data_IF_739463509467
#
_entry.id   IF_739463509467
#
_cell.length_a   1.000
_cell.length_b   1.000
_cell.length_c   1.000
_cell.angle_alpha   90.00
_cell.angle_beta   90.00
_cell.angle_gamma   90.00
#
_symmetry.space_group_name_H-M   'P 1'
#
loop_
_entity.id
_entity.type
_entity.pdbx_description
1 polymer ?
#
# COMPACT_ATOMS: atom_id res chain seq x y z
N UNK A 1 -2.15 -22.69 -0.70
CA UNK A 1 -3.73 -23.22 -1.19
C UNK A 1 -4.71 -23.49 -0.23
N UNK A 2 -4.68 -24.13 1.09
CA UNK A 2 -5.36 -24.34 2.57
C UNK A 2 -5.95 -22.75 2.74
N UNK A 3 -5.07 -22.08 2.98
CA UNK A 3 -5.64 -20.83 3.10
C UNK A 3 -7.34 -20.07 2.80
N UNK A 4 -6.64 -20.34 1.29
CA UNK A 4 -7.99 -19.92 0.10
C UNK A 4 -9.09 -20.89 0.51
N UNK A 5 -9.04 -22.27 0.66
CA UNK A 5 -9.79 -23.31 0.61
C UNK A 5 -10.91 -22.72 2.13
N UNK A 6 -10.27 -22.24 2.54
CA UNK A 6 -10.67 -22.03 4.12
C UNK A 6 -11.56 -20.62 4.26
N UNK A 7 -10.53 -19.75 3.38
CA UNK A 7 -11.79 -18.21 3.05
C UNK A 7 -12.71 -18.49 2.45
N UNK A 8 -12.23 -19.19 1.02
CA UNK A 8 -13.73 -18.99 -0.09
C UNK A 8 -14.73 -20.36 0.33
N UNK A 9 -15.15 -20.72 1.17
CA UNK A 9 -16.08 -21.37 1.90
C UNK A 9 -17.78 -21.25 1.18
N UNK A 10 -18.41 -22.04 0.71
CA UNK A 10 -19.59 -22.01 0.78
C UNK A 10 -20.23 -21.13 -0.34
N UNK A 11 -21.13 -20.13 0.91
CA UNK A 11 -21.82 -19.09 0.01
C UNK A 11 -20.72 -18.13 -0.65
N UNK A 12 -19.52 -18.23 0.15
CA UNK A 12 -18.43 -17.08 0.13
C UNK A 12 -18.01 -17.61 -1.46
N UNK A 13 -17.48 -18.81 -1.65
CA UNK A 13 -17.28 -19.53 -3.12
C UNK A 13 -17.83 -19.01 -4.21
N UNK A 14 -19.68 -18.97 -3.93
CA UNK A 14 -20.29 -19.06 -5.07
C UNK A 14 -20.34 -17.32 -5.20
N UNK A 15 -20.27 -16.67 -4.47
CA UNK A 15 -20.22 -14.78 -4.56
C UNK A 15 -18.76 -14.43 -5.11
N UNK A 16 -17.84 -15.48 -4.79
CA UNK A 16 -16.49 -15.23 -5.47
C UNK A 16 -16.38 -15.51 -6.94
N UNK A 17 -16.65 -16.68 -7.53
CA UNK A 17 -17.18 -17.14 -8.51
C UNK A 17 -17.84 -16.34 -9.61
N UNK A 18 -18.82 -15.89 -9.14
CA UNK A 18 -20.08 -15.23 -9.69
C UNK A 18 -19.29 -14.07 -9.88
N UNK A 19 -18.77 -12.96 -9.31
CA UNK A 19 -17.89 -11.75 -8.82
C UNK A 19 -16.41 -12.20 -10.17
N UNK A 20 -15.83 -13.35 -10.44
CA UNK A 20 -14.84 -13.13 -11.41
C UNK A 20 -15.59 -13.25 -12.59
N UNK A 21 -16.98 -14.04 -12.55
CA UNK A 21 -17.72 -13.91 -14.00
C UNK A 21 -18.18 -12.85 -14.78
N UNK A 22 -18.65 -12.03 -13.51
CA UNK A 22 -19.21 -10.38 -14.33
C UNK A 22 -17.63 -9.98 -14.20
N UNK A 23 -17.03 -9.73 -13.78
CA UNK A 23 -15.41 -9.14 -14.06
C UNK A 23 -15.00 -9.51 -15.27
N UNK A 24 -14.90 -10.99 -15.60
CA UNK A 24 -14.19 -11.40 -17.16
C UNK A 24 -14.88 -11.14 -18.10
N UNK A 25 -16.22 -11.22 -17.92
CA UNK A 25 -17.59 -10.95 -19.09
C UNK A 25 -17.62 -8.99 -19.43
N UNK A 26 -16.92 -8.54 -18.62
CA UNK A 26 -17.09 -7.22 -18.48
C UNK A 26 -15.81 -6.39 -19.48
N UNK A 27 -14.55 -7.27 -19.31
CA UNK A 27 -13.33 -6.78 -19.22
C UNK A 27 -12.97 -6.06 -18.19
N UNK A 28 -13.24 -6.08 -17.03
CA UNK A 28 -13.31 -5.36 -15.98
C UNK A 28 -12.11 -6.30 -14.52
N UNK A 29 -11.27 -5.42 -13.77
CA UNK A 29 -10.65 -5.63 -12.93
C UNK A 29 -11.37 -6.28 -11.78
N UNK A 30 -11.20 -6.98 -11.11
CA UNK A 30 -11.67 -7.54 -9.81
C UNK A 30 -11.20 -7.16 -8.80
N UNK A 31 -11.55 -6.22 -7.96
CA UNK A 31 -11.11 -5.94 -6.73
C UNK A 31 -11.17 -6.63 -5.20
N UNK A 32 -10.15 -7.38 -4.69
CA UNK A 32 -10.22 -8.10 -3.56
C UNK A 32 -10.01 -7.18 -2.53
N UNK A 33 -10.91 -6.70 -1.75
CA UNK A 33 -10.47 -6.35 -0.23
C UNK A 33 -10.93 -6.69 1.19
N UNK A 34 -9.86 -7.22 1.28
CA UNK A 34 -9.86 -7.86 2.93
C UNK A 34 -9.40 -6.83 3.91
N UNK A 35 -10.18 -7.00 4.29
CA UNK A 35 -10.59 -6.40 6.00
C UNK A 35 -10.95 -7.20 7.29
N UNK A 36 -9.88 -7.03 8.57
CA UNK A 36 -10.37 -8.13 9.57
C UNK A 36 -9.92 -6.94 10.92
N UNK A 37 -10.52 -7.08 11.99
CA UNK A 37 -10.35 -6.66 13.38
C UNK A 37 -9.77 -7.43 14.22
N UNK A 38 -9.26 -8.34 14.01
CA UNK A 38 -8.45 -9.06 14.35
C UNK A 38 -6.61 -9.32 14.04
N UNK A 39 -6.34 -9.16 15.16
CA UNK A 39 -4.49 -8.86 15.09
C UNK A 39 -4.12 -9.97 14.27
N UNK A 40 -4.33 -10.92 14.85
CA UNK A 40 -3.67 -12.60 14.54
C UNK A 40 -4.11 -12.67 12.57
N UNK A 41 -5.33 -12.79 12.68
CA UNK A 41 -5.79 -12.69 11.13
C UNK A 41 -4.96 -11.94 10.40
N UNK A 42 -4.91 -10.65 11.03
CA UNK A 42 -4.43 -9.44 10.17
C UNK A 42 -2.99 -9.59 9.64
N UNK A 43 -2.33 -10.55 10.57
CA UNK A 43 -0.97 -10.25 10.83
C UNK A 43 -0.56 -11.64 9.61
N UNK A 44 -1.56 -12.41 9.31
CA UNK A 44 -1.28 -13.83 8.37
C UNK A 44 -0.53 -12.96 6.85
N UNK A 45 0.14 -13.50 6.15
CA UNK A 45 0.48 -13.31 5.12
C UNK A 45 -0.41 -13.49 3.79
N UNK A 46 -1.67 -12.58 4.11
CA UNK A 46 -2.62 -12.89 2.65
C UNK A 46 -2.18 -12.91 1.42
N UNK A 47 -1.21 -11.90 0.84
CA UNK A 47 -0.58 -11.64 -0.16
C UNK A 47 -0.31 -12.63 -0.88
N UNK A 48 0.44 -14.24 -0.23
CA UNK A 48 0.14 -15.20 -0.88
C UNK A 48 -0.70 -16.41 -0.79
N UNK A 49 -1.80 -15.73 -0.86
CA UNK A 49 -3.14 -16.78 -0.96
C UNK A 49 -2.66 -17.03 -2.67
N UNK A 50 -3.32 -18.39 -2.72
CA UNK A 50 -3.21 -19.26 -4.29
C UNK A 50 -4.70 -19.39 -4.55
N UNK A 51 -5.04 -19.25 -6.08
CA UNK A 51 -5.89 -19.84 -6.56
C UNK A 51 -5.35 -20.64 -7.63
N UNK A 52 -5.31 -22.36 -7.45
CA UNK A 52 -4.51 -22.92 -8.06
C UNK A 52 -3.08 -22.85 -7.93
N UNK A 53 -2.09 -22.41 -9.15
CA UNK A 53 -0.65 -22.26 -9.18
C UNK A 53 0.12 -20.70 -8.83
N UNK A 54 -1.58 -19.94 -8.91
CA UNK A 54 -0.88 -18.68 -8.76
C UNK A 54 -1.43 -17.72 -7.49
N UNK A 55 -0.35 -16.80 -6.74
CA UNK A 55 -0.92 -15.98 -6.27
C UNK A 55 -1.94 -15.27 -6.89
N UNK A 56 -2.86 -14.45 -5.80
CA UNK A 56 -3.74 -13.68 -6.07
C UNK A 56 -3.50 -12.31 -6.19
N UNK A 57 -2.49 -12.07 -5.61
CA UNK A 57 -1.79 -10.33 -5.52
C UNK A 57 -0.92 -10.63 -6.98
N UNK A 58 -0.90 -11.25 -7.48
CA UNK A 58 0.69 -10.91 -8.64
C UNK A 58 -0.80 -11.65 -10.29
N UNK A 59 -1.67 -12.01 -10.04
CA UNK A 59 -2.79 -11.51 -10.92
C UNK A 59 -2.75 -10.04 -12.16
N UNK A 60 -3.01 -10.05 -12.96
CA UNK A 60 -3.58 -9.02 -13.43
C UNK A 60 -5.06 -9.03 -13.84
N UNK A 61 -5.47 -10.13 -13.65
CA UNK A 61 -7.38 -9.92 -13.38
C UNK A 61 -7.82 -9.53 -12.21
N UNK A 62 -6.93 -9.30 -11.24
CA UNK A 62 -7.48 -9.40 -9.70
C UNK A 62 -6.26 -8.23 -8.97
N UNK A 63 -7.24 -7.02 -8.36
CA UNK A 63 -6.12 -6.26 -7.82
C UNK A 63 -6.65 -6.46 -5.95
N UNK A 64 -5.55 -7.25 -5.42
CA UNK A 64 -5.14 -7.11 -4.09
C UNK A 64 -5.35 -6.15 -3.43
N UNK A 65 -6.27 -5.81 -2.10
CA UNK A 65 -5.52 -4.89 -1.02
C UNK A 65 -6.11 -5.41 0.31
N UNK A 66 -5.42 -4.85 1.46
CA UNK A 66 -6.07 -4.79 2.44
C UNK A 66 -6.51 -3.69 3.02
N UNK A 67 -7.76 -3.61 4.03
CA UNK A 67 -8.13 -2.14 4.19
C UNK A 67 -8.55 -2.51 5.96
N UNK A 68 -7.96 -1.25 6.93
CA UNK A 68 -8.67 -1.68 8.03
C UNK A 68 -10.26 -1.08 8.53
N UNK A 69 -10.96 -1.85 8.77
CA UNK A 69 -12.25 -1.45 9.10
C UNK A 69 -12.33 -0.43 10.14
N UNK A 70 -12.64 0.50 9.67
CA UNK A 70 -12.63 1.55 10.56
C UNK A 70 -13.89 1.81 11.50
N UNK A 71 -13.72 1.99 12.59
CA UNK A 71 -14.84 2.04 13.57
C UNK A 71 -15.43 3.29 14.06
N UNK A 72 -14.72 4.41 13.10
CA UNK A 72 -15.05 5.81 13.63
C UNK A 72 -15.14 6.35 12.33
N UNK A 73 -16.05 7.51 12.28
CA UNK A 73 -16.91 7.97 10.96
C UNK A 73 -15.45 8.10 9.96
N UNK A 74 -15.11 7.49 9.06
CA UNK A 74 -13.92 7.74 7.83
C UNK A 74 -14.38 9.33 7.32
N UNK A 75 -13.82 9.72 7.71
CA UNK A 75 -14.19 11.56 6.32
C UNK A 75 -14.39 10.69 4.85
N UNK A 76 -15.63 10.96 3.95
CA UNK A 76 -15.95 10.13 2.95
C UNK A 76 -14.82 10.31 2.08
N UNK A 77 -14.06 8.64 1.53
CA UNK A 77 -12.77 8.93 0.46
C UNK A 77 -13.30 10.22 -0.94
N UNK A 78 -12.20 11.10 -0.86
CA UNK A 78 -12.57 11.72 -2.12
C UNK A 78 -11.89 11.31 -3.10
N UNK A 79 -13.12 11.18 -3.99
CA UNK A 79 -13.23 10.75 -5.33
C UNK A 79 -12.41 11.51 -6.33
N UNK A 80 -11.05 11.07 -7.18
CA UNK A 80 -11.00 12.05 -7.66
C UNK A 80 -11.41 11.61 -8.83
N UNK A 81 -11.81 13.24 -9.93
CA UNK A 81 -12.43 13.44 -10.86
C UNK A 81 -11.27 13.07 -12.19
N UNK A 82 -11.64 12.47 -13.05
CA UNK A 82 -10.95 11.81 -14.29
C UNK A 82 -10.31 13.09 -15.31
N UNK A 83 -9.54 14.05 -14.76
CA UNK A 83 -8.92 15.47 -14.63
C UNK A 83 -8.15 15.70 -14.00
N UNK A 84 -8.21 15.56 -12.76
CA UNK A 84 -6.83 15.03 -11.65
C UNK A 84 -6.22 13.92 -11.69
N UNK A 85 -4.96 14.44 -11.47
CA UNK A 85 -3.69 13.76 -11.57
C UNK A 85 -3.51 12.86 -9.83
N UNK A 86 -3.43 11.59 -10.14
CA UNK A 86 -2.84 11.03 -9.05
C UNK A 86 -1.49 11.14 -8.69
N UNK A 87 -1.12 11.39 -7.48
CA UNK A 87 -0.25 12.05 -6.53
C UNK A 87 0.39 11.29 -5.80
N UNK A 88 1.31 10.56 -6.44
CA UNK A 88 2.32 9.61 -5.05
C UNK A 88 3.38 10.44 -4.76
N UNK A 89 3.70 10.12 -3.28
CA UNK A 89 4.68 10.21 -2.63
C UNK A 89 5.18 9.31 -2.47
N UNK A 90 6.78 8.60 -3.15
CA UNK A 90 7.60 7.68 -2.61
C UNK A 90 8.82 8.34 -1.66
N UNK A 91 8.82 7.58 -0.85
CA UNK A 91 9.79 7.61 0.66
C UNK A 91 10.83 6.58 0.27
N UNK A 92 12.02 6.72 -0.12
CA UNK A 92 13.37 5.78 -0.12
C UNK A 92 13.68 6.09 1.13
N UNK A 93 13.96 5.28 2.17
CA UNK A 93 14.70 5.27 3.31
C UNK A 93 15.94 4.15 3.26
N UNK A 94 17.34 4.39 3.74
CA UNK A 94 18.27 3.44 3.95
C UNK A 94 19.17 3.94 4.65
N UNK A 95 18.97 3.93 6.25
CA UNK A 95 19.79 4.38 7.57
C UNK A 95 21.23 3.56 7.13
N UNK A 96 22.02 3.82 7.71
CA UNK A 96 23.48 3.68 7.55
C UNK A 96 23.21 2.32 8.92
N UNK A 97 22.84 2.19 9.34
CA UNK A 97 23.07 1.05 10.47
C UNK A 97 22.06 0.13 9.73
N UNK A 98 21.63 -0.21 8.78
CA UNK A 98 20.91 -1.21 8.36
C UNK A 98 21.56 -2.14 6.80
N UNK A 99 20.79 -2.97 6.24
CA UNK A 99 21.84 -3.10 5.42
C UNK A 99 20.89 -2.73 3.93
N UNK A 100 22.01 -2.83 3.13
CA UNK A 100 21.96 -2.13 2.29
C UNK A 100 20.75 -2.22 1.18
N UNK A 101 19.55 -1.89 0.51
CA UNK A 101 18.80 -2.10 0.24
C UNK A 101 19.18 -1.57 -1.45
N UNK A 102 18.46 -2.22 -2.87
CA UNK A 102 18.60 -1.65 -4.28
C UNK A 102 17.60 -0.66 -4.68
N UNK A 103 16.79 0.12 -3.42
CA UNK A 103 15.71 1.14 -3.71
C UNK A 103 15.81 1.38 -4.87
N UNK A 104 16.80 2.18 -5.43
CA UNK A 104 16.98 3.17 -6.58
C UNK A 104 16.27 2.03 -7.65
N UNK A 105 16.61 1.43 -7.70
CA UNK A 105 16.08 0.44 -8.76
C UNK A 105 14.34 -0.27 -8.99
N UNK A 106 14.12 -0.07 -7.63
CA UNK A 106 12.66 0.21 -7.18
C UNK A 106 11.99 1.20 -8.16
N UNK A 107 12.66 2.49 -7.63
CA UNK A 107 12.08 3.49 -7.97
C UNK A 107 12.32 3.42 -9.36
N UNK A 108 13.03 3.72 -10.50
CA UNK A 108 13.46 3.06 -11.10
C UNK A 108 12.43 2.58 -12.29
N UNK A 109 12.24 1.40 -11.48
CA UNK A 109 11.11 0.26 -12.49
C UNK A 109 9.94 0.87 -12.25
N UNK A 110 9.56 1.55 -10.98
CA UNK A 110 8.00 2.70 -11.00
C UNK A 110 7.99 3.23 -12.09
N UNK A 111 9.09 4.40 -11.98
CA UNK A 111 8.85 5.51 -12.67
C UNK A 111 8.66 5.17 -14.05
N UNK A 112 9.31 3.81 -14.58
CA UNK A 112 9.61 3.20 -16.44
C UNK A 112 8.03 2.64 -16.53
N UNK A 113 7.73 1.75 -15.37
CA UNK A 113 6.04 1.63 -15.41
C UNK A 113 4.86 2.65 -15.64
N UNK A 114 4.93 3.59 -14.77
CA UNK A 114 4.20 4.70 -14.56
C UNK A 114 4.42 5.61 -16.09
N UNK A 115 5.58 5.75 -16.72
CA UNK A 115 5.48 6.15 -18.04
C UNK A 115 4.42 5.81 -19.20
N UNK A 116 4.72 4.27 -19.22
CA UNK A 116 4.42 3.59 -20.01
C UNK A 116 2.91 3.51 -20.32
N UNK A 117 2.51 3.77 -18.87
CA UNK A 117 1.16 3.52 -19.00
C UNK A 117 0.53 5.35 -18.72
N UNK A 118 1.02 6.35 -19.28
CA UNK A 118 0.05 7.50 -18.99
C UNK A 118 -1.30 7.71 -20.32
N UNK A 119 -2.08 6.81 -20.14
CA UNK A 119 -2.75 6.96 -21.18
C UNK A 119 -4.06 7.64 -20.79
N UNK A 120 -4.80 7.48 -19.90
CA UNK A 120 -6.17 8.22 -19.33
C UNK A 120 -6.28 8.94 -18.20
N UNK A 121 -4.95 8.70 -17.05
CA UNK A 121 -5.13 9.49 -15.88
C UNK A 121 -3.35 10.05 -15.65
N UNK A 122 -3.36 11.53 -15.31
CA UNK A 122 -1.99 12.05 -15.29
C UNK A 122 -1.90 11.23 -13.79
N UNK A 123 -0.62 10.97 -13.69
CA UNK A 123 0.19 10.21 -12.20
C UNK A 123 1.40 11.37 -12.19
N UNK A 124 1.34 11.60 -11.07
CA UNK A 124 2.91 12.11 -10.67
C UNK A 124 3.33 11.26 -9.59
N UNK A 125 4.42 11.49 -9.61
CA UNK A 125 5.42 10.41 -8.62
C UNK A 125 6.54 11.50 -8.13
N UNK A 126 6.15 12.18 -6.71
CA UNK A 126 7.23 12.96 -6.03
C UNK A 126 8.00 11.91 -4.74
N UNK A 127 9.29 11.82 -4.96
CA UNK A 127 10.51 11.36 -4.58
C UNK A 127 10.61 11.88 -3.16
N UNK A 128 10.86 11.40 -1.85
CA UNK A 128 11.27 11.75 -0.85
C UNK A 128 12.48 10.76 -0.10
N UNK A 129 13.77 11.36 -0.60
CA UNK A 129 14.84 10.70 -0.61
C UNK A 129 15.61 10.63 1.15
N UNK A 130 15.65 9.95 1.64
CA UNK A 130 16.62 9.43 3.22
C UNK A 130 15.57 10.14 4.37
N UNK A 131 14.48 9.94 4.35
CA UNK A 131 13.30 11.37 4.75
C UNK A 131 13.94 10.94 6.55
N UNK A 132 13.36 11.95 7.31
CA UNK A 132 12.91 12.10 8.87
C UNK A 132 11.73 12.22 9.15
N UNK A 133 11.64 11.90 10.51
CA UNK A 133 10.17 12.14 10.65
C UNK A 133 9.30 14.18 10.36
N UNK A 134 10.17 14.52 10.46
CA UNK A 134 10.13 15.98 10.25
C UNK A 134 9.63 16.38 8.70
N UNK A 135 10.82 15.89 8.01
CA UNK A 135 10.49 15.98 6.50
C UNK A 135 9.58 15.20 6.01
N UNK A 136 9.19 13.92 6.28
CA UNK A 136 7.96 12.91 5.53
C UNK A 136 6.43 13.46 5.94
N UNK A 137 6.86 14.55 7.20
CA UNK A 137 5.36 15.04 7.73
C UNK A 137 5.28 16.21 7.17
N UNK A 138 6.11 17.04 6.97
CA UNK A 138 6.27 18.35 5.96
C UNK A 138 5.55 17.86 4.83
N UNK A 139 6.31 16.75 3.93
CA UNK A 139 6.14 16.44 2.58
C UNK A 139 4.60 15.91 2.36
N UNK A 140 4.18 15.64 3.79
CA UNK A 140 2.72 14.86 3.36
C UNK A 140 1.41 15.99 3.63
N UNK A 141 1.98 16.74 4.42
CA UNK A 141 0.96 18.13 4.86
C UNK A 141 1.04 19.00 3.67
N UNK A 142 1.74 18.94 2.79
CA UNK A 142 2.01 20.02 1.57
C UNK A 142 1.43 19.53 0.07
N UNK A 143 1.98 17.97 0.01
CA UNK A 143 1.80 17.51 -1.28
C UNK A 143 0.49 17.38 -1.33
N UNK A 144 -0.40 17.16 -0.56
CA UNK A 144 -2.04 16.52 -1.46
C UNK A 144 -1.66 15.39 -2.55
N UNK A 145 -1.09 14.15 -1.45
CA UNK A 145 -1.18 12.77 -2.03
C UNK A 145 -2.12 12.38 -2.04
N UNK A 146 -2.60 11.15 -2.82
CA UNK A 146 -3.61 9.94 -2.31
C UNK A 146 -3.21 8.61 -2.32
N UNK A 147 -1.75 8.72 -2.65
CA UNK A 147 -1.15 7.04 -2.51
C UNK A 147 0.76 7.76 -2.00
N UNK A 148 0.87 6.68 -0.69
CA UNK A 148 2.22 6.81 -0.09
C UNK A 148 2.61 5.47 -0.33
N UNK A 149 3.75 5.68 -0.74
CA UNK A 149 4.82 4.64 -1.04
C UNK A 149 5.87 4.47 -0.72
N UNK A 150 6.07 3.69 0.29
CA UNK A 150 7.39 3.37 1.67
C UNK A 150 7.83 2.30 0.67
N UNK A 151 9.64 2.57 0.43
CA UNK A 151 10.61 2.20 -0.05
C UNK A 151 11.89 1.39 0.82
N UNK A 152 11.95 0.92 2.25
CA UNK A 152 12.69 0.74 3.14
C UNK A 152 13.08 -0.27 4.12
N UNK A 153 13.52 -0.33 5.21
CA UNK A 153 13.27 -1.40 6.20
C UNK A 153 11.99 -1.09 7.01
N UNK A 154 11.32 -2.18 7.66
CA UNK A 154 10.45 -2.11 8.69
C UNK A 154 10.50 -3.15 9.53
N UNK A 155 10.26 -3.58 10.74
CA UNK A 155 10.20 -4.48 11.73
C UNK A 155 8.91 -4.00 12.86
N UNK A 156 8.59 -5.44 13.14
CA UNK A 156 7.62 -5.47 14.56
C UNK A 156 8.45 -4.96 15.68
N UNK A 157 8.23 -3.98 16.45
CA UNK A 157 8.38 -3.71 17.76
C UNK A 157 7.53 -4.27 18.68
N UNK A 158 8.05 -3.65 19.85
CA UNK A 158 7.04 -3.87 21.30
C UNK A 158 5.34 -2.86 20.82
N UNK A 159 5.49 -2.21 19.93
CA UNK A 159 4.38 -1.32 20.07
C UNK A 159 3.82 -1.69 18.69
N UNK A 160 3.85 -2.67 17.81
CA UNK A 160 3.32 -2.98 16.71
C UNK A 160 4.68 -2.71 15.31
N UNK A 161 3.86 -2.82 14.12
CA UNK A 161 4.65 -2.44 12.92
C UNK A 161 5.34 -0.82 13.03
N UNK A 162 6.65 -1.37 12.56
CA UNK A 162 6.89 0.45 12.43
C UNK A 162 7.63 0.62 11.14
N UNK A 163 8.10 1.77 10.48
CA UNK A 163 9.37 1.69 9.49
C UNK A 163 10.43 2.23 10.04
N UNK A 164 11.17 2.06 9.21
CA UNK A 164 12.86 2.69 9.41
C UNK A 164 13.08 4.06 8.92
N UNK A 165 13.00 5.33 9.70
CA UNK A 165 13.26 6.69 8.49
C UNK A 165 14.88 7.09 8.72
N UNK A 166 15.72 8.11 8.25
CA UNK A 166 16.33 8.44 8.49
C UNK A 166 16.72 9.43 9.19
N UNK A 167 17.69 9.30 10.34
CA UNK A 167 17.69 10.33 11.42
C UNK A 167 18.82 11.35 10.26
N UNK A 168 18.51 12.95 10.24
CA UNK A 168 18.52 13.94 9.48
C UNK A 168 20.03 14.80 10.16
N UNK A 169 20.51 14.20 11.17
CA UNK A 169 21.52 14.34 12.21
C UNK A 169 22.12 13.16 12.08
N UNK A 170 22.04 12.17 12.39
CA UNK A 170 23.11 11.14 12.54
C UNK A 170 22.96 9.94 11.21
N UNK A 171 22.15 10.02 10.42
CA UNK A 171 21.91 9.32 9.28
C UNK A 171 21.53 7.95 9.59
N UNK A 172 21.44 7.32 11.11
CA UNK A 172 21.09 6.49 11.54
C UNK A 172 19.53 6.11 11.20
N UNK A 173 18.80 5.00 11.77
CA UNK A 173 17.70 4.40 12.05
C UNK A 173 16.57 5.66 13.09
N UNK A 174 15.41 6.05 12.36
CA UNK A 174 14.75 6.61 12.97
C UNK A 174 13.66 6.47 12.64
N UNK A 175 12.65 5.31 14.33
CA UNK A 175 11.62 4.68 14.02
C UNK A 175 10.40 5.50 13.96
N UNK A 176 9.32 5.39 12.97
CA UNK A 176 7.92 5.39 12.92
C UNK A 176 7.30 4.69 12.90
N UNK A 177 6.45 4.43 14.37
CA UNK A 177 5.53 3.11 14.73
C UNK A 177 3.83 3.73 13.71
N UNK A 178 3.63 2.30 13.42
CA UNK A 178 2.80 2.04 12.58
C UNK A 178 1.30 2.78 12.98
N UNK A 179 1.30 3.03 14.31
CA UNK A 179 0.19 3.75 14.76
C UNK A 179 0.26 5.69 14.36
N UNK A 180 1.44 5.99 14.84
CA UNK A 180 1.80 7.76 14.20
C UNK A 180 2.32 7.57 13.00
N UNK A 181 2.47 6.57 11.90
CA UNK A 181 2.55 6.70 10.32
C UNK A 181 0.86 6.38 10.22
N UNK A 182 0.16 5.45 10.67
CA UNK A 182 -1.44 5.56 10.32
C UNK A 182 -2.00 7.07 10.53
N UNK A 183 -1.73 7.57 11.77
CA UNK A 183 -2.26 9.12 12.05
C UNK A 183 -2.02 10.19 11.37
N UNK A 184 -0.57 10.37 10.24
CA UNK A 184 0.11 11.17 9.57
C UNK A 184 -0.63 10.53 8.49
N UNK A 185 -1.07 9.41 7.96
CA UNK A 185 -1.78 9.63 6.65
C UNK A 185 -2.74 9.50 6.28
N UNK A 186 -4.09 9.27 7.40
CA UNK A 186 -4.64 9.64 7.24
C UNK A 186 -5.36 11.21 7.60
N UNK A 187 -4.87 11.59 8.31
CA UNK A 187 -4.54 13.47 8.36
C UNK A 187 -4.58 14.05 7.53
N UNK A 188 -3.31 13.47 6.64
CA UNK A 188 -3.36 13.93 5.14
C UNK A 188 -3.73 13.53 4.08
N UNK A 189 -5.16 12.59 3.91
CA UNK A 189 -6.45 12.66 3.19
C UNK A 189 -5.02 11.29 2.07
N UNK A 190 -4.03 10.52 2.48
CA UNK A 190 -3.89 9.38 1.89
C UNK A 190 -4.98 8.04 1.71
N UNK A 191 -4.93 7.66 0.85
CA UNK A 191 -6.15 6.72 0.12
C UNK A 191 -5.62 5.06 0.39
N UNK A 192 -4.53 5.20 -0.11
CA UNK A 192 -3.78 3.98 -0.39
C UNK A 192 -2.38 4.09 0.06
N UNK A 193 -1.55 3.53 0.87
CA UNK A 193 0.11 3.11 1.73
C UNK A 193 0.44 1.85 1.26
N UNK A 194 1.80 1.45 0.26
CA UNK A 194 2.06 0.79 -0.18
C UNK A 194 3.57 0.03 0.84
#
# INVERSE_FOLDING_TARGET
QEMYQELFKETLRDSWNCAQGIAHNRGEVLQLRLGTKDRHISSLPWEVLHVGDRPLATGTDIVFSRYQPNTSSSKPTRILTPEEPLRILMAIATPIDKDSLQLEKEYEALQQELQKNSGKTQIHLDILRQPGREQLTQALEQGKYQVFHYAGHSNWGISGGEISLVSNITGLTESLSGKDLSGLLVNNGIQMAI
#
